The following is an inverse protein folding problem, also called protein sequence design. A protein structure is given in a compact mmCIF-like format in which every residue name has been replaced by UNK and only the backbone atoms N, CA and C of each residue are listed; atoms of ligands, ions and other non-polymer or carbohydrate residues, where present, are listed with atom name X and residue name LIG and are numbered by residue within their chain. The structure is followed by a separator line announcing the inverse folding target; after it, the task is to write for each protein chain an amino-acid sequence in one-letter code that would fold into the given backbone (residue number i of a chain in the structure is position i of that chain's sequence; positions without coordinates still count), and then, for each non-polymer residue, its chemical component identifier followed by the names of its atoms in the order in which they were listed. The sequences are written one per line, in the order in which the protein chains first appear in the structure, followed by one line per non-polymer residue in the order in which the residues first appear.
data_IF_313120516584
#
_entry.id   IF_313120516584
#
_cell.length_a   1.000
_cell.length_b   1.000
_cell.length_c   1.000
_cell.angle_alpha   90.00
_cell.angle_beta   90.00
_cell.angle_gamma   90.00
#
_symmetry.space_group_name_H-M   'P 1'
#
loop_
_entity.id
_entity.type
_entity.pdbx_description
1 polymer ?
#
# COMPACT_ATOMS: atom_id res chain seq x y z
N UNK A 1 -5.81 17.51 15.14
CA UNK A 1 -7.62 16.18 14.53
C UNK A 1 -8.62 16.35 15.80
N UNK A 2 -10.01 16.51 15.27
CA UNK A 2 -11.18 15.75 15.83
C UNK A 2 -11.08 14.47 16.51
N UNK A 3 -11.03 14.74 17.72
CA UNK A 3 -11.31 13.38 18.95
C UNK A 3 -12.08 12.36 18.37
N UNK A 4 -13.13 12.71 17.35
CA UNK A 4 -13.99 11.67 16.82
C UNK A 4 -15.27 11.79 15.91
N UNK A 5 -14.45 11.14 14.95
CA UNK A 5 -15.42 11.41 13.68
C UNK A 5 -16.49 10.23 13.47
N UNK A 6 -17.37 10.67 13.32
CA UNK A 6 -18.98 10.22 13.01
C UNK A 6 -18.94 8.71 12.16
N UNK A 7 -19.58 8.15 12.35
CA UNK A 7 -19.28 6.70 11.68
C UNK A 7 -21.01 5.97 11.50
N UNK A 8 -20.78 5.29 9.98
CA UNK A 8 -22.00 4.72 9.41
C UNK A 8 -21.60 3.24 9.05
N UNK A 9 -22.73 2.45 8.36
CA UNK A 9 -22.92 1.10 8.16
C UNK A 9 -21.64 0.72 7.57
N UNK A 10 -21.59 2.03 6.12
CA UNK A 10 -20.70 1.61 5.36
C UNK A 10 -21.31 0.74 4.40
N UNK A 11 -20.24 -0.16 3.18
CA UNK A 11 -20.88 -0.92 2.23
C UNK A 11 -19.62 -1.90 1.82
N UNK A 12 -20.46 -3.15 1.87
CA UNK A 12 -19.13 -4.43 2.04
C UNK A 12 -18.52 -4.56 0.43
N UNK A 13 -18.13 -3.02 -0.21
CA UNK A 13 -16.77 -3.16 -1.15
C UNK A 13 -16.60 -1.28 -1.39
N UNK A 14 -15.94 -1.44 -2.35
CA UNK A 14 -14.90 -2.18 -3.48
C UNK A 14 -13.60 -2.30 -1.73
N UNK A 15 -13.27 -3.44 -1.56
CA UNK A 15 -11.90 -4.03 -0.41
C UNK A 15 -10.92 -2.70 -0.71
N UNK A 16 -10.20 -2.53 0.45
CA UNK A 16 -9.66 -1.42 0.98
C UNK A 16 -10.55 0.15 1.57
N UNK A 17 -9.67 1.21 1.39
CA UNK A 17 -10.30 2.11 1.63
C UNK A 17 -10.29 2.99 0.54
N UNK A 18 -12.06 3.08 0.36
CA UNK A 18 -12.41 4.31 -0.76
C UNK A 18 -12.81 5.64 0.27
N UNK A 19 -12.09 6.79 -0.61
CA UNK A 19 -11.85 7.86 0.12
C UNK A 19 -13.29 8.69 -0.73
N UNK A 20 -13.78 9.92 -0.33
CA UNK A 20 -14.27 11.20 -0.88
C UNK A 20 -14.22 11.82 0.29
N UNK A 21 -13.82 13.47 -0.19
CA UNK A 21 -14.45 14.22 0.77
C UNK A 21 -15.59 14.18 2.06
N UNK A 22 -16.55 13.73 1.43
CA UNK A 22 -17.63 13.27 2.42
C UNK A 22 -17.75 12.34 3.33
N UNK A 23 -16.77 11.10 2.79
CA UNK A 23 -17.18 10.11 3.83
C UNK A 23 -16.09 8.88 3.47
N UNK A 24 -15.19 8.13 4.23
CA UNK A 24 -14.76 6.92 3.43
C UNK A 24 -14.97 5.75 4.04
N UNK A 25 -15.00 5.27 2.88
CA UNK A 25 -15.89 3.95 2.97
C UNK A 25 -14.39 2.64 3.42
N UNK A 26 -14.02 2.27 4.17
CA UNK A 26 -13.02 0.75 4.84
C UNK A 26 -14.07 -0.76 4.60
N UNK A 27 -13.55 -1.55 3.83
CA UNK A 27 -13.85 -2.79 3.42
C UNK A 27 -12.40 -3.94 3.47
N UNK A 28 -12.59 -5.11 4.65
CA UNK A 28 -12.11 -6.18 4.76
C UNK A 28 -12.62 -7.02 4.66
N UNK A 29 -11.82 -8.37 3.69
CA UNK A 29 -12.52 -9.69 3.97
C UNK A 29 -11.38 -10.51 5.23
N UNK A 30 -13.04 -11.06 5.59
CA UNK A 30 -12.02 -11.99 7.33
C UNK A 30 -13.11 -12.82 7.00
N UNK A 31 -12.91 -14.32 6.72
CA UNK A 31 -13.75 -15.29 6.77
C UNK A 31 -13.65 -15.63 8.52
N UNK A 32 -13.16 -15.39 9.11
CA UNK A 32 -12.69 -16.51 10.22
C UNK A 32 -12.61 -15.56 11.70
N UNK A 33 -12.54 -14.35 11.38
CA UNK A 33 -12.60 -13.12 12.24
C UNK A 33 -14.24 -13.36 12.93
N UNK A 34 -13.98 -13.00 14.70
CA UNK A 34 -15.21 -13.21 15.17
C UNK A 34 -15.35 -11.63 15.97
N UNK A 35 -14.81 -10.95 15.70
CA UNK A 35 -14.38 -9.39 16.02
C UNK A 35 -13.84 -8.84 15.05
N UNK A 36 -13.69 -7.53 14.89
CA UNK A 36 -12.84 -6.72 14.09
C UNK A 36 -13.31 -4.70 14.47
N UNK A 37 -12.07 -4.13 14.43
CA UNK A 37 -12.05 -3.03 14.95
C UNK A 37 -10.92 -2.20 13.56
N UNK A 38 -11.36 -0.97 13.53
CA UNK A 38 -10.97 -0.09 12.42
C UNK A 38 -10.05 0.55 13.27
N UNK A 39 -8.59 0.74 13.44
CA UNK A 39 -7.53 1.71 13.67
C UNK A 39 -7.15 3.00 13.09
N UNK A 40 -7.18 4.07 13.81
CA UNK A 40 -6.87 5.47 12.66
C UNK A 40 -5.74 6.22 13.51
N UNK A 41 -4.84 6.27 12.53
CA UNK A 41 -3.79 7.51 13.30
C UNK A 41 -3.37 8.57 12.07
N UNK A 42 -3.12 9.65 12.95
CA UNK A 42 -2.76 10.55 12.18
C UNK A 42 -1.38 10.50 11.85
N UNK A 43 -1.00 10.15 12.41
CA UNK A 43 1.00 10.21 11.48
C UNK A 43 1.60 8.46 11.52
N UNK A 44 2.59 8.88 11.24
CA UNK A 44 3.08 7.24 11.55
C UNK A 44 3.96 6.72 12.77
N UNK A 45 4.39 8.31 13.33
CA UNK A 45 5.01 8.18 14.48
C UNK A 45 4.09 7.99 15.79
N UNK A 46 2.72 7.77 15.13
CA UNK A 46 1.57 7.97 16.88
C UNK A 46 1.95 6.11 17.31
N UNK A 47 2.26 5.79 18.38
CA UNK A 47 2.35 4.81 19.18
C UNK A 47 0.52 4.53 19.18
N UNK A 48 -0.61 5.32 19.66
CA UNK A 48 -1.95 4.71 19.81
C UNK A 48 -2.92 5.53 18.38
N UNK A 49 -3.66 4.78 18.60
CA UNK A 49 -4.78 5.25 17.66
C UNK A 49 -5.66 6.80 17.71
N UNK A 50 -5.58 7.40 17.47
CA UNK A 50 -7.00 8.72 17.85
C UNK A 50 -8.21 8.02 17.60
N UNK A 51 -8.50 6.93 16.84
CA UNK A 51 -9.88 6.76 17.00
C UNK A 51 -9.78 5.08 17.05
N UNK A 52 -10.82 4.35 18.15
CA UNK A 52 -10.68 2.80 17.45
C UNK A 52 -12.68 2.83 17.23
N UNK A 53 -12.66 2.55 15.98
CA UNK A 53 -13.65 2.01 15.48
C UNK A 53 -14.32 0.42 16.06
N UNK A 54 -14.56 0.31 16.57
CA UNK A 54 -15.30 -0.86 16.70
C UNK A 54 -16.65 -1.77 15.54
N UNK A 55 -16.50 -2.94 15.40
CA UNK A 55 -17.27 -3.16 14.33
C UNK A 55 -18.66 -4.32 14.76
N UNK A 56 -19.90 -3.76 14.92
CA UNK A 56 -20.39 -4.97 15.50
C UNK A 56 -21.95 -5.16 14.49
N UNK A 57 -22.04 -6.59 14.85
CA UNK A 57 -22.75 -7.22 13.98
C UNK A 57 -24.42 -6.83 14.13
N UNK A 58 -25.33 -7.18 13.19
CA UNK A 58 -25.34 -7.21 11.79
C UNK A 58 -24.73 -6.13 10.88
N UNK A 59 -24.53 -5.19 11.49
CA UNK A 59 -24.94 -3.38 10.82
C UNK A 59 -23.29 -3.97 9.98
N UNK A 60 -22.04 -4.19 10.28
CA UNK A 60 -20.66 -3.63 9.78
C UNK A 60 -19.58 -5.34 9.00
N UNK A 61 -20.83 -5.97 8.96
CA UNK A 61 -20.58 -7.35 8.04
C UNK A 61 -21.39 -7.49 7.51
N UNK A 62 -21.06 -8.63 5.78
CA UNK A 62 -22.03 -8.86 5.19
C UNK A 62 -21.25 -10.04 4.55
N UNK A 63 -21.63 -11.02 4.81
CA UNK A 63 -20.72 -12.42 4.30
C UNK A 63 -19.71 -12.31 5.04
N UNK A 64 -18.39 -12.53 4.55
CA UNK A 64 -17.23 -12.65 5.13
C UNK A 64 -16.24 -10.86 4.96
N UNK A 65 -17.14 -10.12 4.38
CA UNK A 65 -16.49 -8.69 4.23
C UNK A 65 -16.97 -7.93 5.44
N UNK A 66 -16.08 -7.03 6.33
CA UNK A 66 -16.64 -6.45 7.15
C UNK A 66 -16.27 -5.15 6.93
N UNK A 67 -17.21 -3.91 6.77
CA UNK A 67 -17.23 -2.61 6.63
C UNK A 67 -17.71 -1.59 7.44
N UNK A 68 -16.58 -0.76 7.11
CA UNK A 68 -17.81 0.85 8.00
C UNK A 68 -17.02 2.09 7.28
N UNK A 69 -18.11 3.13 7.43
CA UNK A 69 -18.04 4.61 6.50
C UNK A 69 -17.19 5.42 8.03
N UNK A 70 -16.51 6.36 7.74
CA UNK A 70 -15.68 7.18 8.38
C UNK A 70 -16.30 8.85 8.17
N UNK A 71 -17.27 9.41 8.67
CA UNK A 71 -17.49 10.54 7.79
C UNK A 71 -16.22 11.65 7.52
N UNK A 72 -15.90 12.60 6.82
CA UNK A 72 -15.04 13.30 6.42
C UNK A 72 -13.65 13.11 6.71
N UNK A 73 -13.12 11.96 6.54
CA UNK A 73 -11.94 11.70 7.35
C UNK A 73 -10.78 12.20 6.56
N UNK A 74 -9.65 12.86 6.36
CA UNK A 74 -8.67 13.69 5.98
C UNK A 74 -8.45 12.50 4.88
N UNK A 75 -7.96 12.74 4.00
CA UNK A 75 -6.56 11.81 3.59
C UNK A 75 -5.46 12.17 3.69
N UNK A 76 -4.42 11.25 3.61
CA UNK A 76 -3.28 11.26 4.28
C UNK A 76 -3.68 10.30 5.86
N UNK A 77 -4.88 10.14 6.29
CA UNK A 77 -5.40 9.61 7.50
C UNK A 77 -4.82 8.07 7.30
N UNK A 78 -3.77 7.51 8.18
CA UNK A 78 -3.22 6.35 8.15
C UNK A 78 -4.20 5.24 9.49
N UNK A 79 -4.30 3.90 8.71
CA UNK A 79 -5.06 2.94 9.21
C UNK A 79 -4.52 1.56 9.72
N UNK A 80 -4.71 0.81 10.40
CA UNK A 80 -4.88 -0.87 10.38
C UNK A 80 -6.16 -1.31 10.68
N UNK A 81 -6.34 -2.79 10.85
CA UNK A 81 -7.61 -3.58 11.11
C UNK A 81 -6.68 -4.48 12.57
N UNK A 82 -7.56 -4.61 13.71
CA UNK A 82 -7.33 -5.16 14.65
C UNK A 82 -8.32 -6.25 14.62
N UNK A 83 -7.49 -7.32 14.42
CA UNK A 83 -8.65 -8.92 13.97
C UNK A 83 -8.96 -9.56 15.55
N UNK A 84 -10.00 -9.99 15.76
CA UNK A 84 -10.23 -11.14 16.94
C UNK A 84 -10.66 -12.41 16.09
N UNK A 85 -9.33 -13.00 16.41
CA UNK A 85 -9.89 -14.61 16.07
C UNK A 85 -9.93 -15.68 17.35
N UNK A 86 -10.86 -16.69 17.14
CA UNK A 86 -11.00 -17.39 18.22
C UNK A 86 -10.35 -18.71 17.82
N UNK A 87 -9.31 -19.87 18.37
CA UNK A 87 -8.78 -20.99 17.91
C UNK A 87 -8.40 -22.05 19.59
N UNK A 88 -8.25 -22.96 19.34
CA UNK A 88 -7.55 -23.91 20.25
C UNK A 88 -7.22 -23.82 21.37
N UNK A 89 -5.87 -22.24 21.12
CA UNK A 89 -5.31 -21.62 21.95
C UNK A 89 -6.29 -20.57 23.08
N UNK A 90 -7.57 -20.01 22.79
CA UNK A 90 -8.28 -19.05 22.79
C UNK A 90 -8.46 -17.87 21.92
N UNK A 91 -8.95 -16.68 22.98
CA UNK A 91 -8.78 -15.56 22.00
C UNK A 91 -7.98 -14.86 21.57
N UNK A 92 -7.72 -14.36 20.56
CA UNK A 92 -6.46 -13.58 20.34
C UNK A 92 -6.43 -12.21 19.55
N UNK A 93 -5.97 -11.25 19.48
CA UNK A 93 -6.26 -10.14 18.38
C UNK A 93 -5.06 -9.64 18.09
N UNK A 94 -5.00 -9.19 16.94
CA UNK A 94 -3.61 -8.92 16.06
C UNK A 94 -4.32 -8.13 15.06
N UNK A 95 -3.28 -6.47 15.16
CA UNK A 95 -3.21 -6.12 14.48
C UNK A 95 -2.81 -6.21 13.15
N UNK A 96 -3.50 -5.71 11.90
CA UNK A 96 -2.93 -6.15 10.56
C UNK A 96 -2.66 -5.18 9.54
N UNK A 97 -1.89 -5.16 8.98
CA UNK A 97 -2.33 -4.28 7.40
C UNK A 97 -3.22 -4.94 6.70
N UNK A 98 -3.95 -3.63 6.01
CA UNK A 98 -5.09 -4.11 4.80
C UNK A 98 -4.40 -4.60 3.89
N UNK A 99 -4.44 -5.48 2.87
CA UNK A 99 -3.85 -6.35 2.14
C UNK A 99 -4.15 -5.84 0.89
N UNK A 100 -5.22 -4.82 0.81
CA UNK A 100 -5.91 -3.90 -0.12
C UNK A 100 -5.95 -2.63 -0.15
N UNK A 101 -4.77 -1.94 0.81
CA UNK A 101 -4.33 -0.28 1.21
C UNK A 101 -4.24 -0.06 -0.21
N UNK A 102 -4.56 1.51 -0.53
CA UNK A 102 -3.93 1.93 -2.24
C UNK A 102 -2.68 2.50 -1.77
N UNK A 103 -2.28 2.59 -0.38
CA UNK A 103 -1.01 3.63 -0.23
C UNK A 103 -0.31 2.71 1.30
N UNK A 104 0.95 2.67 1.65
CA UNK A 104 1.31 2.67 3.02
C UNK A 104 2.20 3.12 3.02
N UNK A 105 2.17 3.34 4.53
CA UNK A 105 3.59 3.92 5.24
C UNK A 105 4.14 2.88 5.94
N UNK A 106 5.87 2.84 6.41
CA UNK A 106 6.47 1.54 6.66
C UNK A 106 7.55 2.21 7.62
N UNK A 107 7.63 3.80 7.94
CA UNK A 107 8.62 4.62 8.64
C UNK A 107 9.21 4.01 9.90
N UNK A 108 7.67 3.72 10.84
CA UNK A 108 8.07 3.13 11.96
C UNK A 108 8.61 1.41 12.26
N UNK A 109 8.64 0.66 11.12
CA UNK A 109 8.87 -0.73 11.31
C UNK A 109 9.99 -0.76 10.81
N UNK A 110 10.80 -1.39 11.77
CA UNK A 110 12.24 -1.81 11.97
C UNK A 110 12.15 -4.02 12.09
N UNK A 111 12.33 -4.78 11.63
CA UNK A 111 12.45 -5.44 11.45
C UNK A 111 13.69 -5.89 13.37
N UNK A 112 14.51 -5.75 13.51
CA UNK A 112 15.13 -6.23 14.25
C UNK A 112 14.76 -6.36 15.66
N UNK A 113 13.11 -5.32 15.68
CA UNK A 113 12.94 -4.72 16.91
C UNK A 113 11.52 -5.06 17.03
N UNK A 114 10.99 -6.03 16.09
CA UNK A 114 9.56 -6.83 15.78
C UNK A 114 9.80 -8.20 16.45
N UNK A 115 8.64 -8.53 17.26
CA UNK A 115 8.53 -9.65 17.79
C UNK A 115 6.90 -10.35 17.61
N UNK A 116 7.53 -11.89 16.89
CA UNK A 116 6.28 -12.25 16.69
C UNK A 116 5.06 -12.13 17.72
N UNK A 117 4.03 -11.81 16.57
CA UNK A 117 2.89 -11.15 17.66
C UNK A 117 2.38 -9.79 17.74
N UNK A 118 3.58 -8.78 17.40
CA UNK A 118 3.63 -7.57 17.09
C UNK A 118 3.20 -7.18 15.83
N UNK A 119 2.13 -5.77 16.13
CA UNK A 119 1.86 -5.09 14.97
C UNK A 119 3.65 -4.91 13.92
N UNK A 120 3.16 -4.85 12.96
CA UNK A 120 4.51 -4.77 11.87
C UNK A 120 4.75 -3.74 12.04
N UNK A 121 4.24 -2.62 12.54
CA UNK A 121 4.37 -1.19 12.13
C UNK A 121 4.16 -0.68 10.60
N UNK A 122 3.40 -1.26 10.11
CA UNK A 122 2.84 -0.71 8.55
C UNK A 122 1.60 -0.48 8.40
N UNK A 123 1.47 0.50 7.77
CA UNK A 123 -0.16 1.20 8.01
C UNK A 123 -0.79 1.35 6.38
N UNK A 124 -1.80 0.98 6.43
CA UNK A 124 -2.45 1.75 5.50
C UNK A 124 -2.62 3.31 5.00
N UNK A 125 -2.71 4.08 3.98
CA UNK A 125 -2.91 5.27 4.28
C UNK A 125 -3.84 5.80 3.08
N UNK A 126 -5.15 6.55 3.96
CA UNK A 126 -6.52 7.15 2.99
C UNK A 126 -6.04 7.83 1.83
N UNK A 127 -5.98 7.29 0.51
CA UNK A 127 -5.25 8.29 -0.78
C UNK A 127 -6.61 8.74 -1.12
N UNK A 128 -6.41 10.12 -1.33
CA UNK A 128 -7.37 10.78 -2.14
C UNK A 128 -6.46 10.38 -3.74
N UNK A 129 -7.61 10.21 -4.45
CA UNK A 129 -6.90 9.95 -5.83
C UNK A 129 -8.02 10.18 -6.92
N UNK A 130 -8.26 10.88 -8.12
CA UNK A 130 -9.65 11.00 -8.98
C UNK A 130 -8.97 9.84 -9.57
N UNK A 131 -10.09 9.42 -10.69
CA UNK A 131 -10.16 8.13 -11.50
C UNK A 131 -9.77 9.02 -12.64
N UNK A 132 -8.05 7.88 -13.20
CA UNK A 132 -7.42 8.00 -14.18
C UNK A 132 -8.26 7.60 -15.59
N UNK A 133 -8.30 7.86 -16.48
CA UNK A 133 -8.83 7.60 -17.72
C UNK A 133 -7.76 6.56 -18.30
N UNK A 134 -7.68 5.20 -17.89
CA UNK A 134 -6.81 3.91 -18.64
C UNK A 134 -6.50 4.55 -20.17
N UNK A 135 -5.53 4.80 -20.70
CA UNK A 135 -5.02 4.65 -21.99
C UNK A 135 -5.34 3.63 -22.94
N UNK A 136 -5.66 3.51 -23.92
CA UNK A 136 -6.25 2.51 -24.58
C UNK A 136 -5.09 1.32 -24.99
N UNK A 137 -5.74 0.40 -24.95
CA UNK A 137 -4.90 -1.09 -24.79
C UNK A 137 -4.02 -0.99 -26.07
N UNK A 138 -2.75 -0.90 -26.16
CA UNK A 138 -2.00 -0.80 -27.76
C UNK A 138 -1.69 -2.56 -27.97
N UNK A 139 -1.97 -3.03 -28.75
CA UNK A 139 -1.75 -4.33 -29.46
C UNK A 139 0.03 -4.95 -29.29
N UNK A 140 0.09 -6.44 -29.33
CA UNK A 140 1.28 -6.83 -29.01
C UNK A 140 1.65 -7.27 -30.60
N UNK A 141 1.18 -7.01 -31.84
CA UNK A 141 1.82 -7.15 -33.06
C UNK A 141 3.05 -6.35 -33.01
N UNK A 142 4.26 -7.17 -33.19
CA UNK A 142 5.54 -6.40 -33.54
C UNK A 142 5.91 -5.59 -32.25
N UNK A 143 5.62 -6.45 -31.21
CA UNK A 143 5.69 -5.50 -29.86
C UNK A 143 7.26 -6.31 -29.53
N UNK A 144 7.85 -5.48 -29.00
CA UNK A 144 9.29 -5.28 -28.21
C UNK A 144 9.22 -4.96 -26.84
N UNK A 145 9.69 -6.35 -26.40
CA UNK A 145 8.95 -6.08 -24.42
C UNK A 145 10.24 -5.95 -23.58
N UNK A 146 10.51 -4.71 -23.16
CA UNK A 146 11.67 -4.73 -21.86
C UNK A 146 11.09 -4.92 -20.74
N UNK A 147 11.78 -5.87 -20.29
CA UNK A 147 11.78 -6.40 -18.61
C UNK A 147 12.96 -5.38 -17.49
N UNK A 148 12.17 -4.85 -16.56
CA UNK A 148 13.12 -3.67 -15.69
C UNK A 148 12.58 -3.54 -14.46
N UNK A 149 13.30 -3.43 -13.60
CA UNK A 149 12.98 -3.17 -12.19
C UNK A 149 12.95 -2.43 -12.06
N UNK A 150 11.98 -1.03 -11.14
CA UNK A 150 11.58 0.05 -11.13
C UNK A 150 12.95 0.64 -10.51
N UNK A 151 13.88 -0.06 -9.16
CA UNK A 151 14.51 0.59 -8.07
C UNK A 151 15.96 0.09 -9.10
N UNK A 152 16.13 -0.39 -10.03
CA UNK A 152 16.97 -1.24 -10.58
C UNK A 152 17.71 0.22 -11.93
N UNK A 153 17.17 -0.09 -12.38
CA UNK A 153 17.17 0.20 -14.00
C UNK A 153 17.85 1.27 -14.07
N UNK A 154 17.75 2.96 -12.86
CA UNK A 154 18.64 3.92 -12.56
C UNK A 154 19.09 3.68 -11.78
N UNK A 155 19.37 3.01 -11.02
CA UNK A 155 20.11 3.30 -10.05
C UNK A 155 21.88 3.70 -9.75
N UNK A 156 21.83 3.04 -10.62
CA UNK A 156 23.68 3.42 -11.41
C UNK A 156 23.82 4.64 -12.04
N UNK A 157 24.77 5.27 -11.45
CA UNK A 157 24.99 6.85 -11.81
C UNK A 157 25.42 7.06 -12.95
N UNK A 158 25.40 6.15 -13.99
CA UNK A 158 25.59 6.12 -15.88
C UNK A 158 24.46 6.74 -16.10
N UNK A 159 23.11 6.33 -15.16
CA UNK A 159 21.94 6.61 -15.76
C UNK A 159 21.71 7.99 -16.00
N UNK A 160 21.99 8.44 -15.20
CA UNK A 160 22.40 10.41 -15.52
C UNK A 160 20.58 11.07 -15.47
N UNK A 161 19.88 10.36 -14.40
CA UNK A 161 18.26 10.67 -13.68
C UNK A 161 18.73 11.90 -12.44
N UNK A 162 17.69 12.49 -12.31
CA UNK A 162 17.68 13.54 -10.91
C UNK A 162 17.66 12.37 -9.94
N UNK A 163 16.11 11.64 -10.17
CA UNK A 163 15.75 10.63 -9.12
C UNK A 163 15.85 9.22 -9.50
N UNK A 164 17.19 8.74 -9.35
CA UNK A 164 17.67 7.44 -9.11
C UNK A 164 16.38 6.29 -8.52
N UNK A 165 16.44 5.18 -9.08
CA UNK A 165 15.67 4.39 -8.50
C UNK A 165 14.26 4.46 -7.98
N UNK A 166 13.81 5.65 -8.96
CA UNK A 166 12.17 5.96 -8.39
C UNK A 166 11.14 5.90 -9.96
N UNK A 167 10.23 5.85 -9.66
CA UNK A 167 9.05 5.98 -10.83
C UNK A 167 9.40 7.44 -11.37
N UNK A 168 9.89 8.54 -10.93
CA UNK A 168 10.21 9.40 -11.72
C UNK A 168 11.48 9.03 -12.73
N UNK A 169 12.25 8.87 -11.68
CA UNK A 169 13.72 8.42 -12.20
C UNK A 169 13.58 7.30 -13.72
N UNK A 170 12.63 6.93 -13.79
CA UNK A 170 12.47 5.89 -15.03
C UNK A 170 11.31 6.50 -16.27
N UNK A 171 11.01 7.75 -15.62
CA UNK A 171 10.15 8.68 -16.69
C UNK A 171 10.97 9.45 -17.55
N UNK A 172 12.43 9.16 -16.66
CA UNK A 172 13.75 10.06 -17.53
C UNK A 172 14.23 9.32 -18.64
N UNK A 173 13.73 8.16 -18.46
CA UNK A 173 14.28 6.71 -19.11
C UNK A 173 13.57 6.92 -20.68
N UNK A 174 12.43 6.86 -20.53
CA UNK A 174 11.57 6.84 -21.47
C UNK A 174 12.39 7.29 -23.09
N UNK A 175 13.25 8.47 -23.19
CA UNK A 175 13.59 8.83 -24.39
C UNK A 175 14.40 7.14 -24.90
N UNK A 176 15.27 7.01 -24.11
CA UNK A 176 16.07 5.98 -24.09
C UNK A 176 15.32 4.77 -24.50
N UNK A 177 14.18 4.33 -24.05
CA UNK A 177 13.86 3.28 -24.85
C UNK A 177 13.20 3.42 -25.78
N UNK A 178 13.02 4.37 -26.41
CA UNK A 178 12.27 4.50 -27.57
C UNK A 178 13.06 4.76 -28.36
N UNK A 179 14.62 5.14 -28.18
CA UNK A 179 15.54 5.26 -29.36
C UNK A 179 16.09 3.28 -29.59
N UNK A 180 15.96 2.70 -28.14
CA UNK A 180 15.97 1.37 -28.30
C UNK A 180 15.65 0.27 -29.28
N UNK A 181 13.91 1.08 -29.47
CA UNK A 181 12.81 0.52 -30.47
C UNK A 181 12.07 -0.23 -29.55
N UNK A 182 12.72 -0.30 -28.44
CA UNK A 182 11.01 -0.37 -26.90
C UNK A 182 9.92 -0.18 -27.46
N UNK A 183 8.73 -1.21 -27.78
CA UNK A 183 7.49 -0.92 -27.83
C UNK A 183 6.94 -1.15 -26.92
N UNK A 184 6.92 -1.64 -25.53
CA UNK A 184 6.50 -1.95 -24.57
C UNK A 184 7.37 -2.38 -23.21
N UNK A 185 7.01 -1.69 -22.48
CA UNK A 185 7.80 -1.98 -20.72
C UNK A 185 7.30 -3.10 -19.71
N UNK A 186 7.55 -4.36 -19.33
CA UNK A 186 6.96 -5.14 -18.40
C UNK A 186 8.02 -4.93 -17.32
N UNK A 187 7.69 -4.07 -15.98
CA UNK A 187 8.10 -3.80 -14.88
C UNK A 187 7.80 -5.34 -13.73
N UNK A 188 8.96 -5.47 -13.17
CA UNK A 188 8.81 -6.33 -11.80
C UNK A 188 8.03 -5.64 -10.96
N UNK A 189 7.79 -6.42 -10.03
CA UNK A 189 6.84 -6.24 -8.54
C UNK A 189 7.03 -4.63 -8.56
N UNK A 190 5.75 -3.80 -8.61
CA UNK A 190 5.47 -2.55 -8.06
C UNK A 190 4.65 -2.81 -7.21
N UNK A 191 4.27 -3.34 -6.65
CA UNK A 191 2.85 -3.71 -5.35
C UNK A 191 3.85 -3.22 -4.17
N UNK A 192 3.42 -2.95 -3.35
CA UNK A 192 4.52 -2.82 -1.96
C UNK A 192 4.86 -3.95 -1.66
N UNK A 193 5.55 -4.00 -1.13
CA UNK A 193 6.34 -5.25 0.06
C UNK A 193 7.54 -4.74 1.04
N UNK A 194 7.28 -5.77 1.76
CA UNK A 194 8.55 -5.13 3.13
C UNK A 194 9.84 -5.67 2.37
N UNK A 195 10.70 -4.12 2.41
CA UNK A 195 12.41 -4.48 2.34
C UNK A 195 13.31 -5.16 3.13
N UNK A 196 12.66 -5.38 4.45
CA UNK A 196 13.74 -6.07 5.46
C UNK A 196 12.84 -7.68 5.61
N UNK A 197 12.44 -8.19 4.88
CA UNK A 197 11.93 -9.69 4.86
C UNK A 197 12.71 -10.57 4.46
N UNK A 198 14.09 -10.41 4.63
CA UNK A 198 15.21 -11.41 4.33
C UNK A 198 15.30 -12.21 5.53
N UNK A 199 16.11 -13.44 5.22
CA UNK A 199 16.96 -14.08 6.36
C UNK A 199 17.52 -13.39 7.22
N UNK A 200 18.45 -13.72 7.96
CA UNK A 200 19.29 -12.62 9.04
C UNK A 200 20.41 -12.66 8.94
N UNK A 201 20.50 -14.18 8.32
CA UNK A 201 21.95 -13.97 7.62
C UNK A 201 22.73 -13.12 6.49
N UNK A 202 21.17 -12.67 5.59
CA UNK A 202 21.21 -11.46 4.73
C UNK A 202 20.93 -10.36 5.14
N UNK A 203 20.36 -10.42 5.98
CA UNK A 203 20.03 -8.84 6.97
C UNK A 203 21.29 -8.37 7.64
N UNK A 204 22.39 -9.64 7.95
CA UNK A 204 23.71 -8.92 8.83
C UNK A 204 24.74 -8.80 7.69
N UNK A 205 24.22 -8.56 6.42
CA UNK A 205 24.87 -8.52 5.41
C UNK A 205 24.62 -7.02 5.31
N UNK A 206 23.99 -6.24 5.60
CA UNK A 206 23.14 -5.02 4.95
C UNK A 206 22.57 -5.57 3.79
N UNK A 207 21.99 -6.26 3.49
CA UNK A 207 20.74 -6.93 2.29
C UNK A 207 19.67 -6.95 2.54
N UNK A 208 18.72 -6.67 1.94
CA UNK A 208 17.51 -6.29 1.45
C UNK A 208 16.72 -6.91 0.71
N UNK A 209 15.28 -7.11 0.43
CA UNK A 209 14.40 -7.86 -0.29
C UNK A 209 14.53 -6.80 -1.52
N UNK A 210 15.13 -7.41 -2.53
CA UNK A 210 15.40 -6.29 -3.94
C UNK A 210 14.17 -6.40 -4.59
N UNK A 211 14.21 -7.84 -4.91
CA UNK A 211 12.88 -8.05 -6.03
C UNK A 211 11.30 -7.82 -5.68
N UNK A 212 11.27 -8.07 -4.44
CA UNK A 212 9.53 -7.64 -4.21
C UNK A 212 8.38 -8.61 -4.64
N UNK A 213 8.88 -9.72 -4.41
CA UNK A 213 8.03 -10.91 -5.03
C UNK A 213 6.95 -11.73 -3.95
N UNK A 214 7.54 -10.82 -2.94
CA UNK A 214 6.03 -11.25 -1.48
C UNK A 214 5.57 -10.03 -1.04
N UNK A 215 4.36 -9.42 -1.69
CA UNK A 215 4.04 -7.93 -1.91
C UNK A 215 3.09 -8.53 -0.34
N UNK A 216 3.13 -7.36 0.57
CA UNK A 216 1.83 -6.93 2.22
C UNK A 216 0.97 -6.05 1.36
N UNK A 217 0.71 -5.42 0.20
CA UNK A 217 -0.10 -4.16 -0.09
C UNK A 217 -0.49 -4.46 -1.48
N UNK A 218 -1.29 -4.95 -1.94
CA UNK A 218 -1.59 -5.82 -3.84
C UNK A 218 -1.90 -5.20 -4.19
N UNK A 219 -2.76 -3.37 -3.93
CA UNK A 219 -3.67 -2.80 -4.67
C UNK A 219 -2.36 -1.23 -4.26
N UNK A 220 -1.02 -1.17 -3.58
CA UNK A 220 -0.14 0.00 -2.74
C UNK A 220 0.85 -0.10 -4.11
N UNK A 221 1.17 0.81 -4.57
CA UNK A 221 2.51 1.22 -5.43
C UNK A 221 3.86 0.67 -4.00
N UNK A 222 4.95 -0.20 -4.66
CA UNK A 222 6.00 0.06 -3.58
C UNK A 222 6.22 1.62 -3.23
N UNK A 223 6.82 2.13 -1.79
CA UNK A 223 6.92 3.60 -1.13
C UNK A 223 8.19 3.73 -1.56
N UNK A 224 8.97 2.75 -1.80
CA UNK A 224 10.45 2.42 -1.91
C UNK A 224 10.52 3.12 -3.48
N UNK A 225 10.08 2.77 -4.24
CA UNK A 225 10.14 4.02 -5.93
C UNK A 225 9.67 5.27 -5.71
N UNK A 226 8.86 5.52 -4.60
CA UNK A 226 8.23 7.21 -4.95
C UNK A 226 9.60 8.05 -4.41
N UNK A 227 9.06 9.51 -4.48
CA UNK A 227 9.91 10.20 -3.72
C UNK A 227 9.51 10.91 -2.62
N UNK A 228 7.77 10.36 -3.01
CA UNK A 228 7.52 10.84 -1.37
C UNK A 228 7.06 9.14 -1.03
N UNK A 229 7.80 8.60 0.31
CA UNK A 229 7.73 7.72 0.94
C UNK A 229 6.49 7.64 1.48
N UNK A 230 6.05 8.10 2.24
CA UNK A 230 5.12 8.01 3.41
C UNK A 230 3.60 9.46 2.94
N UNK A 231 3.59 9.12 2.17
CA UNK A 231 2.75 9.58 1.13
C UNK A 231 1.51 9.28 0.47
N UNK A 232 0.57 9.73 0.08
CA UNK A 232 -0.66 9.24 -0.61
C UNK A 232 -0.46 9.91 -2.29
N UNK A 233 0.63 10.61 -2.50
CA UNK A 233 1.23 10.77 -3.16
C UNK A 233 2.49 10.06 -4.12
N UNK A 234 2.76 8.61 -3.49
CA UNK A 234 3.32 7.68 -3.87
C UNK A 234 2.20 7.27 -5.08
N UNK A 235 1.10 7.35 -4.91
CA UNK A 235 0.24 6.73 -5.87
C UNK A 235 0.39 7.58 -7.85
N UNK A 236 -0.15 8.93 -6.90
CA UNK A 236 0.30 9.97 -8.31
C UNK A 236 1.82 9.78 -9.15
N UNK A 237 2.64 9.81 -8.16
CA UNK A 237 4.05 9.44 -9.06
C UNK A 237 3.59 8.31 -9.93
N UNK A 238 3.55 6.84 -9.23
CA UNK A 238 2.85 6.14 -10.10
C UNK A 238 2.23 6.25 -11.04
N UNK A 239 0.98 6.96 -11.23
CA UNK A 239 0.15 6.95 -11.90
C UNK A 239 0.96 7.83 -12.80
N UNK A 240 1.77 8.93 -13.08
CA UNK A 240 2.07 9.80 -13.85
C UNK A 240 3.18 9.05 -14.88
N UNK A 241 3.79 7.77 -14.53
CA UNK A 241 5.02 7.31 -14.63
C UNK A 241 4.00 6.10 -15.56
N UNK A 242 2.73 5.57 -15.22
CA UNK A 242 1.97 5.02 -16.43
C UNK A 242 1.43 6.07 -17.22
N UNK A 243 1.35 7.07 -17.25
CA UNK A 243 0.62 8.12 -17.79
C UNK A 243 1.25 8.44 -19.34
N UNK A 244 2.84 8.30 -18.53
CA UNK A 244 3.91 8.76 -19.43
C UNK A 244 4.86 7.74 -20.20
N UNK A 245 4.27 6.85 -20.31
CA UNK A 245 4.78 5.54 -21.06
C UNK A 245 3.44 5.12 -22.23
#
# INVERSE_FOLDING_TARGET
MPSNYAIAAGAPGPPGASYSPAQTNFCVYSRDAVGMELLLFADSADAEPFQVVTLTLPMHRHAFFWHVAVDRLPAGTQYNWRVTRVDANGRHQLEVLDPLARAISSTCWVRADWRPGEPLGLRGIVASHADTPRPAPVGLDGAIIYELHVGGFTRHPSAGVRQPGTFSGLIEKIPYLRDLGITHVQRRPGAAFDEQDVPASVAARGLHNFWGYSPVALASPHPGYATQRESPEQIDEFRDMVAAF
#
